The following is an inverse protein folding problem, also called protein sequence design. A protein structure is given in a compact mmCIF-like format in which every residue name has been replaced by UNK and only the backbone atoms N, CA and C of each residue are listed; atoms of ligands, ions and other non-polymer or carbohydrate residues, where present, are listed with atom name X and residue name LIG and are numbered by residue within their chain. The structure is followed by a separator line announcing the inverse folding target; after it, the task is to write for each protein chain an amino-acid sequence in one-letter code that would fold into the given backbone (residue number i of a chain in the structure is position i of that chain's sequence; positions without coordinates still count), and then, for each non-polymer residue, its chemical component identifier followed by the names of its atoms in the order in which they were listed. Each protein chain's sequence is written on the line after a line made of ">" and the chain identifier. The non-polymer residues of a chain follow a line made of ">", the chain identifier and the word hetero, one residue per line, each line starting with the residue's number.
data_IF_746651848651
#
_entry.id   IF_746651848651
#
_cell.length_a   1.000
_cell.length_b   1.000
_cell.length_c   1.000
_cell.angle_alpha   90.00
_cell.angle_beta   90.00
_cell.angle_gamma   90.00
#
_symmetry.space_group_name_H-M   'P 1'
#
loop_
_entity.id
_entity.type
_entity.pdbx_description
1 polymer ?
#
# COMPACT_ATOMS: atom_id res chain seq x y z
N UNK A 1 2.79 -7.69 7.39
CA UNK A 1 3.59 -6.40 6.72
C UNK A 1 2.50 -5.29 6.23
N UNK A 2 1.24 -5.58 6.29
CA UNK A 2 0.09 -4.33 6.09
C UNK A 2 0.80 -3.19 7.18
N UNK A 3 0.51 -4.04 8.55
CA UNK A 3 0.98 -2.67 9.47
C UNK A 3 1.86 -2.04 9.51
N UNK A 4 3.02 -2.73 9.22
CA UNK A 4 4.36 -1.63 9.50
C UNK A 4 4.60 -0.49 8.23
N UNK A 5 3.50 -1.05 6.98
CA UNK A 5 3.94 -0.07 5.82
C UNK A 5 2.92 1.47 6.39
N UNK A 6 1.80 0.73 7.22
CA UNK A 6 1.03 2.27 7.51
C UNK A 6 1.49 2.54 8.53
N UNK A 7 1.68 1.83 9.73
CA UNK A 7 2.50 2.58 10.59
C UNK A 7 4.02 3.72 9.60
N UNK A 8 4.53 3.15 8.59
CA UNK A 8 5.85 4.01 8.09
C UNK A 8 4.96 5.31 7.38
N UNK A 9 3.54 4.72 6.80
CA UNK A 9 3.55 5.89 6.45
C UNK A 9 2.96 6.97 6.88
N UNK A 10 2.41 6.69 8.13
CA UNK A 10 2.01 7.83 8.86
C UNK A 10 2.96 8.59 9.94
N UNK A 11 4.21 8.11 9.85
CA UNK A 11 5.28 8.24 10.37
C UNK A 11 5.71 9.48 9.47
N UNK A 12 5.78 9.19 8.02
CA UNK A 12 6.01 10.02 6.83
C UNK A 12 5.17 10.89 6.82
N UNK A 13 3.81 10.95 6.75
CA UNK A 13 3.16 11.71 7.04
C UNK A 13 3.00 12.54 7.96
N UNK A 14 3.39 12.85 8.82
CA UNK A 14 3.08 13.02 10.09
C UNK A 14 4.50 14.28 10.06
N UNK A 15 5.69 13.95 9.90
CA UNK A 15 7.08 14.46 9.51
C UNK A 15 6.80 15.52 8.28
N UNK A 16 5.81 15.22 7.58
CA UNK A 16 5.55 16.21 5.94
C UNK A 16 6.41 15.98 5.44
N UNK A 17 7.11 14.29 4.87
CA UNK A 17 7.26 13.37 3.87
C UNK A 17 6.89 13.53 2.70
N UNK A 18 6.72 13.18 1.19
CA UNK A 18 6.34 12.90 0.43
C UNK A 18 6.27 11.80 0.14
N UNK A 19 5.77 11.09 -0.05
CA UNK A 19 6.29 9.44 -0.61
C UNK A 19 5.64 8.50 -1.42
N UNK A 20 6.57 7.66 -2.22
CA UNK A 20 5.79 6.37 -2.92
C UNK A 20 6.04 5.27 -2.38
N UNK A 21 5.16 4.60 -2.78
CA UNK A 21 5.05 3.31 -2.28
C UNK A 21 5.97 2.47 -3.36
N UNK A 22 6.64 1.57 -3.09
CA UNK A 22 7.38 0.51 -3.79
C UNK A 22 7.27 -0.57 -3.16
N UNK A 23 6.41 -1.96 -4.12
CA UNK A 23 6.20 -1.95 -5.77
C UNK A 23 4.56 -2.30 -6.13
N UNK A 24 4.33 -1.84 -7.13
CA UNK A 24 2.68 -2.62 -7.88
C UNK A 24 2.99 -3.98 -7.37
N UNK A 25 3.66 -4.50 -8.19
CA UNK A 25 3.88 -6.00 -8.72
C UNK A 25 5.15 -6.17 -8.14
N UNK A 26 5.38 -8.17 -8.37
CA UNK A 26 6.69 -8.64 -7.85
C UNK A 26 6.46 -9.26 -6.11
N UNK A 27 7.12 -9.75 -5.63
CA UNK A 27 7.01 -10.97 -4.39
C UNK A 27 6.74 -10.07 -3.24
N UNK A 28 6.63 -8.35 -3.49
CA UNK A 28 6.55 -7.22 -2.26
C UNK A 28 6.01 -6.88 -2.54
N UNK A 29 4.82 -6.86 -3.99
CA UNK A 29 3.93 -5.43 -4.35
C UNK A 29 2.35 -5.71 -3.58
N UNK A 30 1.67 -4.59 -4.06
CA UNK A 30 0.20 -4.29 -3.84
C UNK A 30 -0.74 -5.00 -4.53
N UNK A 31 -0.24 -5.94 -5.08
CA UNK A 31 -1.23 -6.35 -6.31
C UNK A 31 -0.54 -7.96 -6.55
N UNK A 32 -1.31 -9.12 -6.47
CA UNK A 32 -1.00 -10.63 -6.35
C UNK A 32 -0.51 -10.12 -8.39
N UNK A 33 0.75 -11.73 -8.08
CA UNK A 33 1.20 -11.68 -9.77
C UNK A 33 -0.08 -12.46 -11.10
N UNK A 34 -0.64 -13.12 -10.20
CA UNK A 34 -1.43 -13.99 -11.13
C UNK A 34 -3.07 -13.81 -11.43
N UNK A 35 -3.81 -13.25 -10.52
CA UNK A 35 -4.87 -12.71 -10.72
C UNK A 35 -5.12 -11.05 -10.96
N UNK A 36 -3.55 -10.61 -10.50
CA UNK A 36 -3.87 -9.09 -10.38
C UNK A 36 -4.80 -7.97 -9.88
N UNK A 37 -5.01 -9.00 -8.61
CA UNK A 37 -6.41 -8.78 -7.87
C UNK A 37 -5.37 -7.37 -6.75
N UNK A 38 -5.39 -6.04 -6.28
CA UNK A 38 -5.36 -5.47 -5.30
C UNK A 38 -5.25 -6.30 -4.08
N UNK A 39 -4.38 -6.25 -3.25
CA UNK A 39 -4.37 -6.29 -1.37
C UNK A 39 -5.14 -5.73 -1.24
N UNK A 40 -6.68 -5.96 -0.54
CA UNK A 40 -7.34 -4.60 -0.23
C UNK A 40 -6.56 -4.26 1.90
N UNK A 41 -5.82 -5.21 1.92
CA UNK A 41 -5.07 -4.66 3.59
C UNK A 41 -3.70 -3.72 2.87
N UNK A 42 -3.36 -4.27 1.87
CA UNK A 42 -2.35 -3.32 1.58
C UNK A 42 -2.97 -1.79 1.02
N UNK A 43 -4.19 -1.75 0.55
CA UNK A 43 -4.64 -0.66 -0.29
C UNK A 43 -5.15 0.36 1.42
N UNK A 44 -5.59 -0.34 2.05
CA UNK A 44 -6.12 0.19 3.39
C UNK A 44 -4.73 0.65 3.98
N UNK A 45 -3.85 0.06 4.00
CA UNK A 45 -2.12 0.49 4.98
C UNK A 45 -1.81 1.97 4.22
N UNK A 46 -2.20 1.79 2.80
CA UNK A 46 -1.55 2.93 2.09
C UNK A 46 -2.48 4.28 2.17
N UNK A 47 -3.56 4.18 2.80
CA UNK A 47 -4.81 4.99 3.28
C UNK A 47 -5.68 5.31 1.46
N UNK A 48 -5.29 4.40 1.14
CA UNK A 48 -5.95 4.35 -0.78
C UNK A 48 -7.62 3.66 -0.19
N UNK A 49 -8.23 4.15 -1.75
CA UNK A 49 -9.46 3.55 -1.19
C UNK A 49 -9.34 2.54 -2.94
N UNK A 50 -10.23 1.88 -2.72
CA UNK A 50 -10.74 0.81 -3.68
C UNK A 50 -11.55 1.07 -4.87
N UNK A 51 -11.28 1.18 -5.70
CA UNK A 51 -12.33 1.13 -7.22
C UNK A 51 -13.25 1.00 -6.68
N UNK A 52 -14.26 1.71 -6.98
CA UNK A 52 -15.47 0.94 -7.51
C UNK A 52 -15.48 -0.16 -8.47
N UNK A 53 -15.93 -1.29 -7.72
CA UNK A 53 -16.77 -2.31 -8.29
C UNK A 53 -17.53 -2.38 -9.91
#
# INVERSE_FOLDING_TARGET
>A
RARYIADVRQSAEAAGFPWAFWDLFDGMGMMDDTTRALDPAMVEALGLTMPPT
#
